data_IF_544067842279
#
_entry.id   IF_544067842279
#
_cell.length_a   1.000
_cell.length_b   1.000
_cell.length_c   1.000
_cell.angle_alpha   90.00
_cell.angle_beta   90.00
_cell.angle_gamma   90.00
#
_symmetry.space_group_name_H-M   'P 1'
#
loop_
_entity.id
_entity.type
_entity.pdbx_description
1 polymer ?
#
# COMPACT_ATOMS: atom_id res chain seq x y z
N UNK A 1 50.07 -52.25 -19.71
CA UNK A 1 48.93 -51.34 -20.73
C UNK A 1 47.81 -51.32 -19.60
N UNK A 2 47.77 -49.94 -19.77
CA UNK A 2 46.96 -48.91 -18.93
C UNK A 2 46.01 -48.30 -19.14
N UNK A 3 44.48 -48.07 -19.60
CA UNK A 3 43.83 -47.51 -20.15
C UNK A 3 42.91 -46.78 -19.65
N UNK A 4 43.67 -45.48 -19.27
CA UNK A 4 42.57 -44.51 -18.02
C UNK A 4 41.65 -44.15 -18.64
N UNK A 5 40.48 -43.88 -18.12
CA UNK A 5 39.19 -43.30 -18.36
C UNK A 5 39.75 -41.94 -17.71
N UNK A 6 39.29 -40.79 -18.95
CA UNK A 6 39.26 -39.61 -18.36
C UNK A 6 37.49 -39.19 -18.25
N UNK A 7 37.38 -39.38 -16.97
CA UNK A 7 35.55 -38.93 -17.03
C UNK A 7 35.23 -37.50 -16.83
N UNK A 8 35.02 -36.65 -17.84
CA UNK A 8 34.28 -35.65 -17.50
C UNK A 8 33.81 -35.16 -17.21
N UNK A 9 33.45 -34.26 -15.77
CA UNK A 9 32.54 -33.99 -15.01
C UNK A 9 32.08 -32.78 -15.89
N UNK A 10 30.72 -32.47 -16.07
CA UNK A 10 30.16 -31.30 -16.61
C UNK A 10 29.46 -30.56 -15.15
N UNK A 11 30.17 -30.08 -15.14
CA UNK A 11 29.44 -28.73 -14.06
C UNK A 11 28.39 -28.25 -14.70
N UNK A 12 27.00 -28.42 -14.24
CA UNK A 12 25.80 -27.77 -14.59
C UNK A 12 26.10 -26.38 -13.38
N UNK A 13 26.88 -25.22 -14.17
CA UNK A 13 26.25 -23.79 -13.29
C UNK A 13 24.50 -24.03 -13.44
N UNK A 14 23.68 -24.35 -11.98
CA UNK A 14 22.79 -23.49 -12.10
C UNK A 14 23.00 -22.13 -11.68
N UNK A 15 22.94 -21.40 -13.02
CA UNK A 15 22.43 -19.98 -12.82
C UNK A 15 21.54 -19.56 -11.86
N UNK A 16 20.68 -19.22 -10.79
CA UNK A 16 20.11 -18.36 -10.23
C UNK A 16 19.56 -18.12 -10.89
N UNK A 17 18.76 -17.90 -12.08
CA UNK A 17 18.19 -16.29 -12.65
C UNK A 17 17.30 -15.53 -11.54
N UNK A 18 17.85 -15.03 -11.35
CA UNK A 18 17.20 -13.81 -10.73
C UNK A 18 15.56 -13.91 -11.64
N UNK A 19 15.05 -13.56 -10.51
CA UNK A 19 13.24 -13.75 -11.43
C UNK A 19 13.67 -12.24 -12.17
N UNK A 20 13.15 -12.64 -13.60
CA UNK A 20 13.08 -11.22 -14.43
C UNK A 20 12.04 -10.65 -13.97
N UNK A 21 12.07 -9.32 -14.28
CA UNK A 21 11.29 -8.60 -14.36
C UNK A 21 10.25 -9.61 -15.65
N UNK A 22 9.26 -9.13 -16.00
CA UNK A 22 8.28 -9.70 -17.21
C UNK A 22 8.42 -8.99 -18.58
N UNK A 23 8.19 -10.35 -19.53
CA UNK A 23 8.23 -10.06 -20.65
C UNK A 23 7.23 -8.60 -21.18
N UNK A 24 8.17 -8.51 -21.95
CA UNK A 24 7.31 -6.97 -23.19
C UNK A 24 5.68 -7.35 -23.59
N UNK A 25 6.05 -8.66 -23.36
CA UNK A 25 4.53 -9.21 -24.37
C UNK A 25 3.94 -9.21 -23.26
N UNK A 26 3.96 -9.58 -21.81
CA UNK A 26 3.40 -9.38 -20.57
C UNK A 26 2.55 -8.14 -20.19
N UNK A 27 3.98 -7.26 -20.41
CA UNK A 27 3.85 -5.80 -19.74
C UNK A 27 3.03 -4.73 -20.37
N UNK A 28 2.71 -5.43 -21.99
CA UNK A 28 1.74 -4.57 -23.26
C UNK A 28 0.46 -5.04 -22.29
N UNK A 29 0.36 -5.87 -21.73
CA UNK A 29 -1.17 -6.38 -20.93
C UNK A 29 -1.41 -4.70 -20.40
N UNK A 30 -0.62 -4.20 -19.89
CA UNK A 30 -1.15 -3.45 -19.00
C UNK A 30 -1.60 -1.96 -19.86
N UNK A 31 -3.30 -1.78 -19.54
CA UNK A 31 -3.98 -0.41 -20.23
C UNK A 31 -4.73 -1.23 -21.36
N UNK A 32 -3.93 -2.47 -21.65
CA UNK A 32 -5.34 -3.33 -22.81
C UNK A 32 -6.12 -3.96 -22.24
N UNK A 33 -5.89 -5.49 -21.36
CA UNK A 33 -6.44 -5.98 -20.74
C UNK A 33 -6.08 -6.16 -18.87
N UNK A 34 -5.38 -5.68 -18.92
CA UNK A 34 -4.82 -4.70 -17.52
C UNK A 34 -5.27 -3.47 -17.07
N UNK A 35 -5.33 -3.17 -15.73
CA UNK A 35 -5.27 -1.35 -15.27
C UNK A 35 -4.18 -1.22 -15.96
N UNK A 36 -3.90 0.49 -16.41
CA UNK A 36 -2.18 0.64 -16.01
C UNK A 36 -1.45 0.50 -14.87
N UNK A 37 -2.28 0.04 -13.87
CA UNK A 37 -1.84 -0.54 -12.60
C UNK A 37 -1.45 -2.35 -12.47
N UNK A 38 -1.96 -3.05 -13.17
CA UNK A 38 -2.02 -4.28 -12.81
C UNK A 38 -3.10 -4.78 -12.93
N UNK A 39 -4.06 -4.27 -12.18
CA UNK A 39 -5.57 -5.12 -11.70
C UNK A 39 -6.03 -5.46 -12.93
N UNK A 40 -7.06 -6.73 -13.21
CA UNK A 40 -8.26 -6.88 -14.01
C UNK A 40 -9.06 -5.96 -14.38
N UNK A 41 -8.77 -5.31 -15.65
CA UNK A 41 -9.72 -4.24 -16.61
C UNK A 41 -11.07 -4.62 -16.55
N UNK A 42 -11.44 -6.35 -16.66
CA UNK A 42 -12.82 -6.52 -17.08
C UNK A 42 -13.51 -6.11 -15.68
N UNK A 43 -15.39 -6.55 -16.16
CA UNK A 43 -15.95 -6.71 -14.81
C UNK A 43 -15.67 -8.41 -14.73
N UNK A 44 -16.02 -8.52 -12.91
CA UNK A 44 -16.14 -9.73 -12.73
C UNK A 44 -17.41 -10.63 -13.50
N UNK A 45 -16.96 -12.23 -13.27
CA UNK A 45 -17.97 -12.46 -14.14
C UNK A 45 -19.33 -12.58 -13.55
N UNK A 46 -19.50 -12.46 -11.76
CA UNK A 46 -20.94 -12.31 -11.55
C UNK A 46 -21.42 -10.82 -11.62
N UNK A 47 -21.00 -9.70 -12.32
CA UNK A 47 -21.43 -8.39 -12.08
C UNK A 47 -21.49 -7.60 -11.03
N UNK A 48 -20.80 -7.98 -10.16
CA UNK A 48 -20.57 -7.11 -8.84
C UNK A 48 -19.59 -6.18 -8.87
N UNK A 49 -18.57 -6.86 -9.48
CA UNK A 49 -17.48 -5.65 -9.93
C UNK A 49 -17.34 -5.27 -11.29
N UNK A 50 -17.30 -3.67 -11.68
CA UNK A 50 -17.64 -3.27 -13.18
C UNK A 50 -16.65 -3.15 -13.39
N UNK A 51 -16.29 -3.15 -14.91
CA UNK A 51 -15.41 -3.03 -15.97
C UNK A 51 -14.60 -1.93 -15.21
N UNK A 52 -13.25 -1.35 -15.31
CA UNK A 52 -12.67 -0.13 -14.81
C UNK A 52 -12.78 0.59 -15.93
N UNK A 53 -13.06 1.81 -16.02
CA UNK A 53 -13.18 2.61 -17.19
C UNK A 53 -12.40 4.05 -17.42
N UNK A 54 -11.01 3.93 -16.01
CA UNK A 54 -10.27 5.35 -16.61
C UNK A 54 -9.82 5.86 -14.39
N UNK A 55 -11.26 5.37 -14.04
CA UNK A 55 -11.17 6.03 -12.49
C UNK A 55 -11.79 7.36 -12.45
N UNK A 56 -11.57 8.61 -11.46
CA UNK A 56 -11.86 9.78 -11.00
C UNK A 56 -10.53 10.61 -11.73
N UNK A 57 -10.53 11.08 -12.78
CA UNK A 57 -9.51 11.73 -13.35
C UNK A 57 -9.76 13.05 -13.18
N UNK A 58 -10.86 13.67 -12.29
CA UNK A 58 -11.25 15.39 -12.08
C UNK A 58 -11.62 15.16 -10.82
N UNK A 59 -10.97 16.26 -10.40
CA UNK A 59 -11.51 16.66 -8.73
C UNK A 59 -12.79 16.69 -8.23
N UNK A 60 -13.68 16.04 -7.47
CA UNK A 60 -15.31 15.53 -7.69
C UNK A 60 -15.72 17.23 -7.02
N UNK A 61 -16.47 17.73 -7.57
CA UNK A 61 -17.51 18.96 -7.35
C UNK A 61 -17.05 19.67 -5.75
N UNK A 62 -16.98 20.73 -5.14
CA UNK A 62 -16.61 21.12 -3.94
C UNK A 62 -15.47 20.75 -3.20
N UNK A 63 -14.19 20.23 -4.36
CA UNK A 63 -13.16 19.99 -3.56
C UNK A 63 -12.40 21.30 -3.54
N UNK A 64 -11.97 22.00 -2.67
CA UNK A 64 -11.40 23.03 -2.75
C UNK A 64 -9.89 23.28 -3.24
N UNK A 65 -8.87 22.18 -3.31
CA UNK A 65 -7.74 21.62 -3.57
C UNK A 65 -6.44 21.29 -2.92
N UNK A 66 -5.56 20.86 -2.92
CA UNK A 66 -4.73 20.86 -2.05
C UNK A 66 -4.45 21.71 -0.77
N UNK A 67 -4.72 20.40 0.67
CA UNK A 67 -4.63 21.40 2.05
C UNK A 67 -6.01 21.21 2.40
N UNK A 68 -6.75 20.85 1.58
CA UNK A 68 -8.03 20.72 2.19
C UNK A 68 -8.64 19.62 1.85
N UNK A 69 -9.79 19.22 2.73
CA UNK A 69 -10.49 17.64 3.06
C UNK A 69 -11.29 17.47 1.96
N UNK A 70 -10.99 16.00 1.42
CA UNK A 70 -11.50 15.18 0.35
C UNK A 70 -12.80 15.61 0.31
N UNK A 71 -13.76 15.70 -0.45
CA UNK A 71 -15.43 15.54 -0.69
C UNK A 71 -15.64 14.09 -1.07
N UNK A 72 -16.92 13.37 -0.12
CA UNK A 72 -16.99 12.32 -0.99
C UNK A 72 -17.84 12.51 -2.48
N UNK A 73 -17.08 11.68 -3.65
CA UNK A 73 -17.77 11.92 -4.73
C UNK A 73 -19.37 11.23 -5.13
N UNK A 74 -19.42 10.29 -3.91
CA UNK A 74 -20.64 9.82 -4.00
C UNK A 74 -21.26 9.65 -3.26
N UNK A 75 -21.50 10.59 -2.29
CA UNK A 75 -22.43 11.59 -1.25
C UNK A 75 -24.01 11.20 -1.48
N UNK A 76 -24.24 10.84 -2.56
CA UNK A 76 -25.75 10.63 -2.90
C UNK A 76 -25.70 8.81 -3.41
N UNK A 77 -24.88 7.94 -3.15
CA UNK A 77 -25.35 6.42 -3.14
C UNK A 77 -25.96 5.94 -2.06
N UNK A 78 -26.70 5.62 -2.02
CA UNK A 78 -27.80 4.28 -1.10
C UNK A 78 -27.25 2.34 -1.31
N UNK A 79 -27.26 2.17 0.12
CA UNK A 79 -26.93 0.89 0.08
C UNK A 79 -27.89 0.19 -0.76
N UNK A 80 -27.51 -0.68 -1.48
CA UNK A 80 -28.31 -2.05 -2.20
C UNK A 80 -28.87 -2.94 -1.27
N UNK A 81 -28.41 -3.24 -0.39
CA UNK A 81 -29.03 -3.45 0.90
C UNK A 81 -28.23 -3.81 2.20
N UNK A 82 -28.61 -3.97 3.49
CA UNK A 82 -28.16 -3.92 4.66
C UNK A 82 -28.11 -5.52 4.98
N UNK A 83 -26.65 -5.98 5.75
CA UNK A 83 -26.02 -7.18 6.21
C UNK A 83 -26.71 -6.95 7.77
N UNK A 84 -27.40 -7.80 8.30
CA UNK A 84 -27.86 -7.49 9.78
C UNK A 84 -27.99 -9.03 10.45
N UNK A 85 -28.81 -8.78 11.60
CA UNK A 85 -28.64 -10.67 12.02
C UNK A 85 -30.24 -11.55 11.37
N UNK A 86 -30.69 -10.92 11.25
CA UNK A 86 -31.83 -10.90 10.28
C UNK A 86 -31.72 -11.92 9.05
N UNK A 87 -30.92 -11.43 8.42
CA UNK A 87 -30.65 -12.47 7.06
C UNK A 87 -29.31 -12.39 6.53
N UNK A 88 -28.50 -12.65 7.96
CA UNK A 88 -26.78 -13.10 7.89
C UNK A 88 -26.49 -14.46 7.03
N UNK A 89 -27.45 -15.21 7.40
CA UNK A 89 -27.36 -16.88 6.99
C UNK A 89 -27.27 -16.52 5.12
N UNK A 90 -28.36 -15.53 4.83
CA UNK A 90 -27.74 -15.05 3.07
C UNK A 90 -26.41 -14.92 2.59
N UNK A 91 -25.34 -14.29 3.59
CA UNK A 91 -24.88 -13.68 3.22
C UNK A 91 -23.27 -14.18 3.94
N UNK A 92 -23.37 -15.15 4.36
CA UNK A 92 -22.24 -15.60 5.64
C UNK A 92 -21.30 -16.19 4.89
N UNK A 93 -21.51 -16.87 3.69
CA UNK A 93 -19.81 -17.55 2.39
C UNK A 93 -19.45 -16.21 1.52
N UNK A 94 -19.99 -14.90 2.17
CA UNK A 94 -18.95 -13.78 1.57
C UNK A 94 -18.54 -12.95 2.59
N UNK A 95 -18.25 -13.37 3.79
CA UNK A 95 -17.88 -12.96 4.94
C UNK A 95 -16.92 -13.33 5.36
N UNK A 96 -15.71 -12.29 5.87
CA UNK A 96 -14.83 -12.99 6.94
C UNK A 96 -14.80 -13.31 8.44
N UNK A 97 -14.29 -14.64 9.04
CA UNK A 97 -14.54 -15.08 10.11
C UNK A 97 -14.25 -13.74 11.01
N UNK A 98 -13.63 -12.66 11.05
CA UNK A 98 -13.92 -11.57 11.77
C UNK A 98 -14.90 -10.71 11.58
N UNK A 99 -15.60 -10.71 11.11
CA UNK A 99 -17.19 -9.84 10.20
C UNK A 99 -18.58 -11.11 10.97
N UNK A 100 -18.30 -11.90 10.87
CA UNK A 100 -18.85 -13.21 11.14
C UNK A 100 -18.93 -12.82 12.99
N UNK A 101 -17.78 -12.72 13.38
CA UNK A 101 -17.75 -12.76 14.96
C UNK A 101 -18.18 -11.58 15.42
N UNK A 102 -18.20 -10.02 14.63
CA UNK A 102 -18.75 -9.02 15.07
C UNK A 102 -20.70 -9.24 14.93
N UNK A 103 -21.43 -9.40 14.08
CA UNK A 103 -22.55 -10.04 14.40
C UNK A 103 -22.78 -10.89 15.35
N UNK A 104 -22.08 -11.71 15.85
CA UNK A 104 -22.18 -12.79 17.00
C UNK A 104 -22.30 -12.34 18.39
N UNK A 105 -21.05 -11.16 18.42
CA UNK A 105 -20.77 -10.21 19.71
C UNK A 105 -21.64 -9.04 19.69
N UNK A 106 -22.06 -8.44 18.78
CA UNK A 106 -23.10 -7.25 18.72
C UNK A 106 -24.38 -7.50 17.65
N UNK A 107 -25.38 -8.22 17.91
CA UNK A 107 -26.00 -9.10 16.91
C UNK A 107 -27.32 -8.06 16.90
N UNK A 108 -27.68 -7.01 17.57
CA UNK A 108 -28.57 -5.98 17.75
C UNK A 108 -28.31 -4.85 17.16
N UNK A 109 -27.11 -4.18 17.40
CA UNK A 109 -26.39 -2.81 17.03
C UNK A 109 -25.74 -3.06 15.77
N UNK A 110 -24.84 -4.12 15.39
CA UNK A 110 -24.04 -4.06 14.17
C UNK A 110 -24.83 -4.67 12.97
N UNK A 111 -24.21 -3.77 12.27
CA UNK A 111 -24.92 -3.66 10.51
C UNK A 111 -23.77 -3.60 9.36
N UNK A 112 -24.01 -4.09 8.57
CA UNK A 112 -22.89 -3.77 7.64
C UNK A 112 -23.83 -3.48 6.01
N UNK A 113 -23.84 -2.21 5.78
CA UNK A 113 -25.17 -1.42 4.06
C UNK A 113 -23.70 -2.03 3.19
N UNK A 114 -24.20 -2.53 2.80
CA UNK A 114 -23.46 -2.98 0.93
C UNK A 114 -24.13 -2.11 0.08
N UNK A 115 -22.94 -1.44 -0.71
CA UNK A 115 -22.97 -0.34 -1.40
C UNK A 115 -22.84 -0.55 -3.26
N UNK A 116 -23.09 -0.44 -4.15
CA UNK A 116 -22.52 -0.53 -5.43
C UNK A 116 -20.57 -0.33 -5.55
N UNK A 117 -19.73 -1.46 -5.91
CA UNK A 117 -18.48 -1.43 -6.01
C UNK A 117 -18.19 0.04 -7.37
N UNK A 118 -17.55 0.53 -6.49
CA UNK A 118 -17.09 1.53 -7.47
C UNK A 118 -15.44 1.42 -8.14
N UNK A 119 -14.68 1.63 -9.11
CA UNK A 119 -13.31 1.49 -8.90
C UNK A 119 -12.82 3.27 -9.71
N UNK A 120 -12.83 3.83 -8.75
CA UNK A 120 -12.73 4.96 -8.46
C UNK A 120 -10.92 5.42 -8.96
N UNK A 121 -10.25 4.12 -8.58
CA UNK A 121 -8.93 4.35 -8.74
C UNK A 121 -8.20 4.73 -9.69
N UNK A 122 -7.39 6.17 -9.77
CA UNK A 122 -6.46 6.38 -10.94
C UNK A 122 -5.14 7.22 -10.37
N UNK A 123 -4.19 7.31 -11.52
CA UNK A 123 -3.05 8.06 -11.38
C UNK A 123 -2.65 8.85 -12.22
N UNK A 124 -2.31 9.79 -12.23
CA UNK A 124 -1.14 10.95 -13.27
C UNK A 124 -0.47 9.99 -14.36
N UNK A 125 -0.70 10.37 -15.48
CA UNK A 125 -0.31 9.52 -16.73
C UNK A 125 1.13 9.19 -16.69
N UNK A 126 2.37 10.15 -15.86
CA UNK A 126 3.53 10.00 -15.74
C UNK A 126 3.63 8.95 -14.67
N UNK A 127 2.80 8.09 -13.90
CA UNK A 127 3.24 6.99 -12.54
C UNK A 127 2.70 5.79 -13.81
N UNK A 128 1.53 5.73 -14.64
CA UNK A 128 1.42 4.70 -15.25
C UNK A 128 2.44 4.42 -16.23
N UNK A 129 2.84 5.52 -16.75
CA UNK A 129 4.32 5.75 -17.95
C UNK A 129 5.92 4.35 -17.14
N UNK A 130 5.75 5.07 -15.71
CA UNK A 130 6.76 4.71 -14.80
C UNK A 130 6.64 3.16 -14.73
N UNK A 131 4.93 2.83 -14.12
CA UNK A 131 4.50 1.50 -13.85
C UNK A 131 4.96 0.63 -14.96
N UNK A 132 4.13 0.98 -16.27
CA UNK A 132 4.74 0.07 -17.59
C UNK A 132 6.47 -0.15 -17.33
N UNK A 133 7.67 1.03 -17.44
CA UNK A 133 9.15 0.62 -17.33
C UNK A 133 9.50 -0.33 -16.05
N UNK A 134 8.53 -0.11 -15.35
CA UNK A 134 9.24 -0.65 -13.66
C UNK A 134 8.50 -2.37 -14.15
N UNK A 135 7.69 -2.37 -14.87
CA UNK A 135 7.05 -4.40 -15.15
C UNK A 135 8.51 -4.50 -15.89
N UNK A 136 9.33 -4.26 -16.71
CA UNK A 136 9.99 -4.68 -17.36
C UNK A 136 11.69 -4.98 -16.77
N UNK A 137 11.89 -4.07 -15.85
CA UNK A 137 12.93 -3.67 -15.46
C UNK A 137 13.62 -3.99 -13.69
N UNK A 138 12.09 -3.76 -13.01
CA UNK A 138 12.33 -4.14 -11.23
C UNK A 138 12.48 -5.36 -11.14
N UNK A 139 13.44 -5.41 -9.68
CA UNK A 139 13.69 -6.86 -9.52
C UNK A 139 13.58 -6.47 -7.77
N UNK A 140 13.28 -7.79 -7.33
CA UNK A 140 13.53 -7.91 -5.91
C UNK A 140 15.14 -7.53 -5.63
N UNK A 141 15.43 -7.19 -4.50
CA UNK A 141 16.75 -7.16 -3.89
C UNK A 141 16.71 -9.38 -3.30
N UNK A 142 17.79 -9.44 -2.71
CA UNK A 142 17.98 -10.44 -1.61
C UNK A 142 17.50 -10.86 -1.04
N UNK A 143 16.88 -11.78 -0.37
CA UNK A 143 15.71 -12.22 0.40
C UNK A 143 14.76 -11.59 0.40
N UNK A 144 14.17 -10.75 -0.46
CA UNK A 144 12.75 -9.89 -0.85
C UNK A 144 12.98 -8.45 0.03
N UNK A 145 13.50 -8.38 0.90
CA UNK A 145 13.63 -7.02 1.60
C UNK A 145 14.23 -5.72 1.24
N UNK A 146 14.02 -5.76 -0.05
CA UNK A 146 14.14 -4.48 -1.17
C UNK A 146 13.39 -4.94 -2.59
N UNK A 147 13.52 -3.56 -3.39
CA UNK A 147 13.70 -3.84 -4.63
C UNK A 147 14.49 -2.65 -5.42
N UNK A 148 15.09 -3.08 -6.85
CA UNK A 148 15.86 -2.15 -7.42
C UNK A 148 15.30 -1.79 -8.62
N UNK A 149 15.72 -1.04 -9.76
CA UNK A 149 15.74 -0.51 -11.00
C UNK A 149 13.74 -0.27 -11.39
N UNK A 150 14.00 0.20 -10.39
CA UNK A 150 11.68 0.97 -10.24
C UNK A 150 12.12 2.29 -9.73
N UNK A 151 10.59 3.32 -9.97
CA UNK A 151 10.82 4.68 -9.87
C UNK A 151 9.28 4.60 -10.24
N UNK A 152 8.79 5.67 -9.03
CA UNK A 152 7.82 6.89 -9.50
C UNK A 152 5.99 5.41 -10.14
N UNK A 153 5.90 4.63 -9.83
CA UNK A 153 5.15 3.85 -10.64
C UNK A 153 5.07 2.51 -9.49
N UNK A 154 4.01 1.54 -9.73
CA UNK A 154 3.85 0.38 -9.08
C UNK A 154 5.03 -0.12 -9.85
N UNK A 155 6.16 -1.16 -8.62
CA UNK A 155 7.25 -1.74 -9.06
C UNK A 155 7.15 -3.13 -9.44
N UNK A 156 5.85 -3.38 -9.26
CA UNK A 156 5.76 -5.21 -10.19
C UNK A 156 4.45 -5.30 -9.86
N UNK A 157 4.00 -4.80 -10.99
CA UNK A 157 1.86 -4.42 -11.50
C UNK A 157 1.65 -6.09 -12.40
N UNK A 158 2.55 -6.74 -12.59
CA UNK A 158 2.38 -8.15 -12.63
C UNK A 158 3.04 -8.90 -11.97
N UNK A 159 2.58 -9.24 -10.34
CA UNK A 159 3.36 -9.96 -9.62
C UNK A 159 3.58 -11.23 -9.98
N UNK A 160 4.58 -11.66 -9.89
CA UNK A 160 5.27 -13.40 -9.68
C UNK A 160 5.01 -13.97 -8.42
N UNK A 161 5.36 -12.71 -7.35
CA UNK A 161 4.91 -13.37 -5.91
C UNK A 161 4.23 -12.97 -5.07
N UNK A 162 3.91 -13.25 -3.53
CA UNK A 162 3.49 -12.30 -2.66
C UNK A 162 4.42 -11.42 -2.28
N UNK A 163 5.75 -11.06 -2.13
CA UNK A 163 6.22 -10.23 -1.76
C UNK A 163 6.51 -9.28 -2.69
N UNK A 164 6.37 -9.39 -4.31
CA UNK A 164 6.30 -8.40 -4.99
C UNK A 164 4.72 -7.55 -4.95
N UNK A 165 3.89 -8.48 -4.48
CA UNK A 165 2.40 -7.82 -4.22
C UNK A 165 2.51 -7.45 -3.19
N UNK A 166 2.99 -7.35 -2.07
CA UNK A 166 4.02 -6.50 -0.43
C UNK A 166 4.49 -4.88 -0.58
N UNK A 167 5.07 -4.87 -2.19
CA UNK A 167 6.26 -4.08 -2.40
C UNK A 167 5.04 -3.49 -2.73
N UNK A 168 3.97 -3.73 -3.68
CA UNK A 168 3.26 -2.60 -4.79
C UNK A 168 2.42 -1.95 -3.57
N UNK A 169 1.99 -2.60 -2.58
CA UNK A 169 1.53 -1.89 -1.52
C UNK A 169 1.86 -0.97 -0.78
N UNK A 170 3.22 -1.05 -0.42
CA UNK A 170 3.97 -0.29 0.41
C UNK A 170 4.53 1.01 -0.52
N UNK A 171 5.14 0.63 -1.92
CA UNK A 171 5.48 1.79 -2.94
C UNK A 171 3.91 2.20 -3.55
N UNK A 172 2.95 1.96 -3.46
CA UNK A 172 1.64 2.74 -3.62
C UNK A 172 1.76 4.34 -4.24
N UNK A 173 0.99 4.36 -5.18
CA UNK A 173 1.29 6.15 -5.58
C UNK A 173 -0.43 6.75 -4.32
N UNK A 174 0.51 7.63 -3.46
CA UNK A 174 -0.05 8.73 -2.85
C UNK A 174 -0.22 9.94 -2.85
N UNK A 175 0.34 10.41 -3.91
CA UNK A 175 0.90 11.84 -4.33
C UNK A 175 2.52 11.48 -3.53
N UNK A 176 3.00 13.10 -4.00
CA UNK A 176 4.57 13.01 -4.03
C UNK A 176 4.57 13.48 -2.69
N UNK A 177 3.91 14.14 -1.77
CA UNK A 177 3.59 14.83 -0.26
C UNK A 177 2.05 14.87 0.16
N UNK A 178 2.06 14.18 1.02
CA UNK A 178 0.55 14.15 1.90
C UNK A 178 0.40 14.52 3.38
N UNK A 179 -0.33 14.98 3.60
CA UNK A 179 -0.75 15.45 4.91
C UNK A 179 -2.10 14.50 5.72
N UNK A 180 -1.73 13.89 6.83
CA UNK A 180 -3.52 13.43 7.22
C UNK A 180 -2.90 13.80 8.66
N UNK A 181 -4.44 14.24 8.85
CA UNK A 181 -4.93 14.46 9.84
C UNK A 181 -5.63 13.44 11.01
N UNK A 182 -5.44 12.35 11.43
CA UNK A 182 -6.26 11.42 12.52
C UNK A 182 -6.82 11.78 13.94
N UNK A 183 -7.61 10.84 14.56
CA UNK A 183 -8.01 10.62 15.77
C UNK A 183 -8.17 9.17 15.75
N UNK A 184 -7.25 8.43 16.92
CA UNK A 184 -7.69 6.89 17.21
C UNK A 184 -7.96 7.14 18.40
N UNK A 185 -9.48 6.25 18.18
CA UNK A 185 -10.33 6.07 19.57
C UNK A 185 -9.96 5.06 20.29
N UNK A 186 -9.30 4.54 21.27
CA UNK A 186 -9.09 3.31 22.40
C UNK A 186 -10.57 2.98 23.37
N UNK A 187 -11.34 2.38 22.53
CA UNK A 187 -12.66 2.36 23.31
C UNK A 187 -12.64 1.12 24.14
N UNK A 188 -12.96 1.13 25.54
CA UNK A 188 -12.92 0.02 27.03
C UNK A 188 -14.44 -0.11 27.17
N UNK A 189 -14.24 -1.08 28.35
CA UNK A 189 -15.26 -2.17 27.91
C UNK A 189 -16.68 -1.62 28.23
N UNK A 190 -16.45 -0.41 29.21
CA UNK A 190 -17.58 -0.02 29.46
C UNK A 190 -18.30 1.64 28.89
N UNK A 191 -17.61 1.06 27.63
CA UNK A 191 -18.13 2.32 26.10
C UNK A 191 -17.65 3.42 26.41
N UNK A 192 -16.37 4.56 27.51
CA UNK A 192 -15.79 5.18 27.68
C UNK A 192 -14.59 5.07 26.06
N UNK A 193 -14.06 5.87 26.00
CA UNK A 193 -13.15 6.14 24.89
C UNK A 193 -12.30 7.31 25.41
N UNK A 194 -10.57 6.97 24.62
CA UNK A 194 -9.86 8.38 24.65
C UNK A 194 -9.50 8.66 23.03
N UNK A 195 -9.55 9.57 23.32
CA UNK A 195 -9.33 10.35 21.64
C UNK A 195 -7.83 10.60 22.13
N UNK A 196 -7.18 10.50 20.73
CA UNK A 196 -5.08 10.47 20.43
C UNK A 196 -5.56 11.04 18.56
N UNK A 197 -5.18 12.35 18.38
CA UNK A 197 -5.28 13.49 17.69
C UNK A 197 -3.60 13.44 16.99
N UNK A 198 -3.20 13.04 16.01
CA UNK A 198 -2.29 12.96 15.20
C UNK A 198 -2.42 13.97 13.78
N UNK A 199 -1.02 14.63 13.62
CA UNK A 199 -0.56 15.16 12.26
C UNK A 199 -0.02 14.13 11.62
N UNK A 200 0.08 14.09 10.25
CA UNK A 200 0.59 12.94 9.68
C UNK A 200 1.42 13.24 8.81
N UNK A 201 2.42 13.65 8.08
CA UNK A 201 2.93 13.96 6.97
C UNK A 201 4.16 12.91 6.48
N UNK A 202 3.77 12.86 5.07
CA UNK A 202 4.73 11.82 4.00
C UNK A 202 5.47 12.34 3.10
N UNK A 203 6.56 12.56 3.08
CA UNK A 203 7.48 12.99 1.75
C UNK A 203 7.72 12.10 0.87
N UNK A 204 7.00 11.15 -0.31
CA UNK A 204 7.16 9.74 -1.29
C UNK A 204 8.44 10.04 -1.61
N UNK A 205 9.79 10.25 -1.87
CA UNK A 205 10.75 10.54 -2.58
C UNK A 205 10.70 9.64 -3.94
N UNK A 206 10.59 8.58 -3.59
CA UNK A 206 9.82 7.48 -5.01
C UNK A 206 8.96 7.79 -6.19
N UNK A 207 8.23 8.93 -5.26
CA UNK A 207 6.98 9.72 -6.38
C UNK A 207 7.63 11.01 -6.69
N UNK A 208 8.95 11.64 -6.87
CA UNK A 208 8.76 13.43 -7.17
C UNK A 208 8.87 13.05 -8.92
N UNK A 209 8.12 13.39 -9.32
CA UNK A 209 8.11 13.61 -10.68
C UNK A 209 9.23 14.00 -11.52
N UNK A 210 9.89 13.43 -12.80
CA UNK A 210 11.14 13.61 -12.89
C UNK A 210 12.54 13.06 -12.53
N UNK A 211 12.17 13.02 -11.34
CA UNK A 211 12.55 11.73 -10.65
C UNK A 211 13.67 10.70 -11.64
N UNK A 212 14.34 10.00 -11.05
CA UNK A 212 15.11 8.54 -11.43
C UNK A 212 15.23 7.47 -10.14
N UNK A 213 15.51 6.08 -10.26
CA UNK A 213 16.08 5.50 -9.57
C UNK A 213 17.58 5.77 -8.79
N UNK A 214 18.27 5.93 -9.06
CA UNK A 214 19.42 6.65 -8.85
C UNK A 214 19.62 7.67 -8.09
N UNK A 215 18.49 8.58 -8.01
CA UNK A 215 18.62 9.65 -7.34
C UNK A 215 18.29 9.78 -5.66
N UNK A 216 17.56 8.46 -6.12
CA UNK A 216 16.90 8.13 -5.01
C UNK A 216 17.64 8.00 -3.24
N UNK A 217 19.16 7.61 -3.67
CA UNK A 217 19.77 7.34 -2.47
C UNK A 217 19.38 6.60 -1.39
N UNK A 218 18.49 5.41 -1.83
CA UNK A 218 17.85 4.42 -0.81
C UNK A 218 16.77 4.93 -0.16
N UNK A 219 16.18 6.01 -0.32
CA UNK A 219 14.98 6.09 0.48
C UNK A 219 13.65 6.65 -0.47
N UNK A 220 13.05 5.28 0.22
CA UNK A 220 11.50 5.43 -0.51
C UNK A 220 10.54 6.28 -0.05
N UNK A 221 10.67 7.05 0.87
CA UNK A 221 10.09 7.94 2.04
C UNK A 221 10.59 7.96 2.91
N UNK A 222 10.27 9.82 3.34
CA UNK A 222 9.97 10.33 5.17
C UNK A 222 8.67 10.14 5.63
N UNK A 223 8.89 9.88 6.92
CA UNK A 223 7.26 10.19 7.27
C UNK A 223 7.40 10.78 8.99
N UNK A 224 6.49 11.94 9.04
CA UNK A 224 6.77 12.20 10.42
C UNK A 224 5.21 12.16 10.94
N UNK A 225 4.95 12.12 12.17
CA UNK A 225 3.74 12.40 12.96
C UNK A 225 3.99 13.07 14.10
N UNK A 226 2.82 14.20 14.55
CA UNK A 226 3.05 15.09 15.62
C UNK A 226 1.66 14.86 16.67
N UNK A 227 1.67 14.42 17.43
CA UNK A 227 0.52 14.51 18.75
C UNK A 227 0.38 15.53 18.55
N UNK A 228 -1.28 15.84 18.60
CA UNK A 228 -2.12 17.18 18.87
C UNK A 228 -2.66 17.42 19.63
N UNK A 229 -3.68 16.02 20.09
CA UNK A 229 -4.09 15.92 21.52
C UNK A 229 -4.08 14.46 22.00
N UNK A 230 -4.80 14.17 23.22
CA UNK A 230 -4.83 15.62 24.57
C UNK A 230 -3.78 15.98 24.84
N UNK A 231 -3.54 17.43 25.67
CA UNK A 231 -2.91 17.87 26.11
C UNK A 231 -1.21 17.72 26.56
N UNK A 232 -1.47 16.45 27.87
CA UNK A 232 -0.61 15.66 28.09
C UNK A 232 -0.12 14.68 27.33
N UNK A 233 -0.15 15.14 25.74
CA UNK A 233 0.78 13.80 24.99
C UNK A 233 1.14 14.60 23.57
N UNK A 234 0.36 16.30 23.84
CA UNK A 234 0.52 16.68 22.54
C UNK A 234 2.00 17.48 22.50
N UNK A 235 2.49 17.34 21.26
CA UNK A 235 3.93 17.63 20.82
C UNK A 235 5.15 16.30 20.86
N UNK A 236 4.80 15.33 21.81
CA UNK A 236 5.40 14.38 21.33
C UNK A 236 5.31 14.21 19.39
N UNK A 237 6.57 13.43 19.17
CA UNK A 237 6.45 13.34 17.46
C UNK A 237 7.26 12.19 17.42
N UNK A 238 7.27 11.43 16.04
CA UNK A 238 7.73 10.15 15.77
C UNK A 238 8.33 10.91 14.60
N UNK A 239 9.88 10.24 13.81
CA UNK A 239 10.10 10.75 12.31
C UNK A 239 10.72 9.37 12.23
N UNK A 240 10.61 9.10 10.84
CA UNK A 240 10.69 7.69 10.36
C UNK A 240 11.52 7.97 8.80
N UNK A 241 12.98 7.51 8.49
CA UNK A 241 13.41 7.43 7.18
C UNK A 241 13.54 6.38 7.04
N UNK A 242 12.04 5.91 5.51
CA UNK A 242 11.91 4.45 5.17
C UNK A 242 13.11 4.16 3.84
N UNK A 243 14.07 2.96 3.89
CA UNK A 243 14.78 2.61 3.09
C UNK A 243 14.16 2.11 1.92
N UNK A 244 14.48 2.09 1.09
CA UNK A 244 14.36 0.90 -0.16
C UNK A 244 14.90 -0.51 -0.27
N UNK A 245 16.30 -0.51 0.16
CA UNK A 245 17.21 -1.35 0.33
C UNK A 245 17.57 -1.56 1.69
N UNK A 246 16.67 -2.23 2.75
CA UNK A 246 16.36 -2.37 4.33
C UNK A 246 17.71 -3.49 4.45
N UNK A 247 18.72 -3.96 3.65
CA UNK A 247 20.00 -4.80 3.99
C UNK A 247 21.01 -4.05 3.81
N UNK A 248 20.91 -2.80 2.89
CA UNK A 248 22.28 -1.70 2.77
C UNK A 248 22.08 -1.12 3.91
N UNK A 249 20.83 -0.83 4.21
CA UNK A 249 20.53 0.42 5.62
C UNK A 249 19.29 0.24 5.78
N UNK A 250 19.35 -0.53 7.04
CA UNK A 250 17.89 -0.45 7.99
C UNK A 250 17.06 0.87 7.69
N UNK A 251 15.88 0.69 7.90
CA UNK A 251 14.95 1.78 8.73
C UNK A 251 15.65 2.41 9.95
N UNK A 252 15.63 3.69 9.96
CA UNK A 252 15.90 4.84 10.68
C UNK A 252 14.28 5.47 11.23
N UNK A 253 14.41 5.22 12.95
CA UNK A 253 13.38 6.16 13.57
C UNK A 253 14.11 6.87 14.77
N UNK A 254 13.38 8.03 14.85
CA UNK A 254 13.54 9.02 16.20
C UNK A 254 12.07 9.25 16.92
N UNK A 255 12.21 9.05 18.04
CA UNK A 255 10.58 9.75 19.08
C UNK A 255 11.44 10.89 19.65
N UNK A 256 10.10 11.88 19.79
CA UNK A 256 10.53 12.93 20.17
C UNK A 256 9.46 12.60 21.77
N UNK A 257 10.13 12.82 23.00
CA UNK A 257 9.19 12.95 23.93
C UNK A 257 8.87 14.61 24.54
N UNK A 258 7.77 14.51 24.30
CA UNK A 258 7.54 16.42 24.38
C UNK A 258 7.55 16.61 26.57
N UNK A 259 7.48 16.02 27.00
CA UNK A 259 7.79 16.21 28.53
C UNK A 259 9.08 15.94 28.58
N UNK A 260 10.04 15.03 28.42
CA UNK A 260 11.23 15.12 29.01
C UNK A 260 12.50 16.00 27.66
N UNK A 261 11.55 16.55 26.66
CA UNK A 261 12.05 17.85 25.62
C UNK A 261 13.37 16.26 25.46
N UNK A 262 13.65 15.64 24.96
CA UNK A 262 14.81 14.47 24.33
C UNK A 262 14.25 13.62 23.01
N UNK A 263 15.28 13.61 22.27
CA UNK A 263 14.98 12.86 20.94
C UNK A 263 15.87 11.50 21.39
N UNK A 264 14.70 10.38 20.91
CA UNK A 264 15.75 9.42 21.46
C UNK A 264 15.34 8.41 20.01
N UNK A 265 16.58 7.67 19.51
CA UNK A 265 16.51 6.81 18.25
C UNK A 265 15.76 5.35 18.81
N UNK A 266 14.78 5.24 17.75
CA UNK A 266 13.71 4.03 17.83
C UNK A 266 14.27 3.03 17.26
N UNK A 267 15.15 1.84 17.74
CA UNK A 267 15.89 1.32 16.82
C UNK A 267 15.29 -0.18 16.22
N UNK A 268 14.20 -0.37 17.19
CA UNK A 268 12.80 -1.41 17.14
C UNK A 268 11.62 -0.84 16.46
N UNK A 269 11.57 0.09 15.76
CA UNK A 269 10.66 0.08 15.34
C UNK A 269 10.55 -0.33 13.65
N UNK A 270 9.20 -1.77 13.68
CA UNK A 270 9.49 -2.00 12.87
C UNK A 270 7.64 -2.27 12.20
N UNK A 271 7.03 -3.26 11.39
CA UNK A 271 5.65 -3.16 10.83
C UNK A 271 4.47 -3.36 12.00
N UNK A 272 5.16 -4.29 13.23
CA UNK A 272 4.61 -4.82 14.25
C UNK A 272 4.42 -3.95 15.55
N UNK A 273 5.58 -2.45 15.49
CA UNK A 273 5.30 -1.49 16.41
C UNK A 273 3.52 -0.99 16.14
N UNK A 274 2.94 -0.55 17.00
CA UNK A 274 1.86 -0.07 17.47
C UNK A 274 1.91 1.72 17.39
#
# INVERSE_FOLDING_TARGET
MLKGLFATGLLLCLSNAALAAVSAEEAAKLGSSLTPLGGDKAANAAGTIPAWSGGITQAPAGYAGPGHHHVDPFAGDKPLFTISKANLEQYQDHLTPGQLSLFRTYPDSFQMPVYQTRRSASAPQWVYDNTRRNAEKARLLEGGNGFAEAYGGIPFPIPQSGVEAVWNHVARYRGTYAVRQSSDASVQRNGSYALITTQQEALFSYYRQGGSAEQLDNMLFYYMAVTKAPARLAGGALLVHETLDQVQEARQAWAYAAGQRRVRRAPSVAYDTP
#
